data_IF_965127264058
#
_entry.id   IF_965127264058
#
_cell.length_a   1.000
_cell.length_b   1.000
_cell.length_c   1.000
_cell.angle_alpha   90.00
_cell.angle_beta   90.00
_cell.angle_gamma   90.00
#
_symmetry.space_group_name_H-M   'P 1'
#
loop_
_entity.id
_entity.type
_entity.pdbx_description
1 polymer ?
#
# COMPACT_ATOMS: atom_id res chain seq x y z
N UNK A 1 71.95 48.66 -45.94
CA UNK A 1 72.39 47.52 -45.56
C UNK A 1 72.19 46.69 -46.72
N UNK A 2 73.02 46.04 -47.72
CA UNK A 2 73.12 44.70 -48.35
C UNK A 2 71.51 44.01 -48.69
N UNK A 3 71.11 43.93 -49.71
CA UNK A 3 71.40 42.76 -51.04
C UNK A 3 70.69 41.51 -50.00
N UNK A 4 70.15 41.13 -51.03
CA UNK A 4 70.33 39.99 -52.10
C UNK A 4 68.78 39.58 -52.32
N UNK A 5 67.85 39.85 -53.89
CA UNK A 5 68.35 39.33 -55.19
C UNK A 5 68.17 38.09 -55.40
N UNK A 6 66.85 37.78 -56.50
CA UNK A 6 66.98 36.31 -57.06
C UNK A 6 65.77 35.52 -57.14
N UNK A 7 64.61 35.97 -58.08
CA UNK A 7 64.01 34.40 -59.11
C UNK A 7 63.12 33.41 -58.71
N UNK A 8 61.42 33.58 -59.10
CA UNK A 8 61.23 32.92 -60.44
C UNK A 8 59.79 32.57 -60.58
N UNK A 9 59.90 32.99 -61.81
CA UNK A 9 58.62 32.61 -63.07
C UNK A 9 57.78 30.89 -62.54
N UNK A 10 56.38 31.52 -62.53
CA UNK A 10 55.29 30.22 -63.02
C UNK A 10 54.14 30.74 -62.65
N UNK A 11 53.75 30.81 -64.20
CA UNK A 11 52.33 30.61 -64.56
C UNK A 11 51.95 29.74 -64.08
N UNK A 12 50.47 29.81 -63.08
CA UNK A 12 49.48 29.28 -62.36
C UNK A 12 48.14 29.19 -63.07
N UNK A 13 48.84 28.09 -64.34
CA UNK A 13 47.19 27.11 -64.80
C UNK A 13 46.74 26.81 -64.48
N UNK A 14 45.84 27.13 -63.94
CA UNK A 14 44.09 26.63 -63.37
C UNK A 14 43.44 25.73 -64.48
N UNK A 15 43.91 24.31 -63.75
CA UNK A 15 43.44 23.30 -64.12
C UNK A 15 41.89 23.26 -63.70
N UNK A 16 40.86 23.41 -64.21
CA UNK A 16 39.74 22.80 -63.69
C UNK A 16 40.08 21.11 -64.05
N UNK A 17 39.85 20.44 -63.28
CA UNK A 17 39.50 19.23 -62.97
C UNK A 17 38.27 18.85 -62.79
N UNK A 18 37.83 18.51 -64.05
CA UNK A 18 36.48 18.13 -64.25
C UNK A 18 35.68 17.00 -63.10
N UNK A 19 35.69 17.71 -62.43
CA UNK A 19 34.93 16.41 -60.99
C UNK A 19 33.63 15.79 -61.73
N UNK A 20 33.55 15.10 -63.18
CA UNK A 20 32.97 14.25 -64.03
C UNK A 20 32.89 12.69 -63.46
N UNK A 21 33.95 12.59 -62.88
CA UNK A 21 34.55 11.34 -62.73
C UNK A 21 33.69 10.29 -61.33
N UNK A 22 33.32 11.11 -60.96
CA UNK A 22 32.29 10.33 -59.88
C UNK A 22 31.30 9.29 -60.06
N UNK A 23 30.82 9.53 -61.62
CA UNK A 23 30.35 8.30 -62.09
C UNK A 23 30.71 6.73 -62.59
N UNK A 24 31.77 6.83 -62.16
CA UNK A 24 32.35 5.59 -62.26
C UNK A 24 32.70 4.89 -60.94
N UNK A 25 31.92 5.49 -60.47
CA UNK A 25 31.19 4.14 -59.04
C UNK A 25 29.58 4.05 -58.77
N UNK A 26 29.19 4.31 -60.02
CA UNK A 26 27.67 3.99 -60.67
C UNK A 26 27.91 2.67 -61.35
N UNK A 27 27.43 1.60 -60.35
CA UNK A 27 27.22 0.46 -61.80
C UNK A 27 25.72 0.32 -61.35
N UNK A 28 24.76 0.08 -62.68
CA UNK A 28 24.72 -0.95 -63.38
C UNK A 28 25.00 -1.28 -64.38
N UNK A 29 25.72 -2.63 -64.07
CA UNK A 29 26.19 -2.79 -65.50
C UNK A 29 25.10 -3.83 -66.30
N UNK A 30 24.87 -3.68 -67.68
CA UNK A 30 24.03 -4.74 -68.31
C UNK A 30 24.46 -6.04 -67.66
N UNK A 31 23.08 -6.53 -66.95
CA UNK A 31 23.01 -7.72 -66.66
C UNK A 31 23.28 -7.95 -64.95
N UNK A 32 23.41 -7.05 -64.54
CA UNK A 32 22.99 -6.82 -62.82
C UNK A 32 21.50 -7.00 -62.68
N UNK A 33 21.76 -8.50 -61.52
CA UNK A 33 20.53 -9.21 -61.37
C UNK A 33 19.52 -8.21 -60.19
N UNK A 34 18.30 -7.83 -60.25
CA UNK A 34 17.98 -7.05 -58.94
C UNK A 34 18.28 -8.13 -57.55
N UNK A 35 18.48 -6.60 -56.78
CA UNK A 35 18.78 -7.62 -54.89
C UNK A 35 17.16 -7.95 -54.96
N UNK A 36 17.13 -9.20 -54.91
CA UNK A 36 16.20 -9.85 -54.85
C UNK A 36 15.91 -10.54 -52.82
N UNK A 37 16.93 -10.37 -52.38
CA UNK A 37 17.50 -10.83 -51.15
C UNK A 37 16.65 -9.71 -50.18
N UNK A 38 15.50 -10.65 -49.05
CA UNK A 38 14.63 -9.66 -48.48
C UNK A 38 15.45 -9.22 -47.08
N UNK A 39 15.45 -7.87 -46.71
CA UNK A 39 16.03 -7.86 -45.35
C UNK A 39 15.82 -8.92 -44.29
N UNK A 40 16.47 -9.00 -43.14
CA UNK A 40 15.91 -10.03 -42.18
C UNK A 40 15.20 -9.13 -40.68
N UNK A 41 13.99 -9.26 -40.48
CA UNK A 41 13.49 -9.00 -39.49
C UNK A 41 14.14 -9.59 -37.94
N UNK A 42 14.37 -9.04 -37.14
CA UNK A 42 15.10 -9.20 -35.89
C UNK A 42 14.93 -8.18 -34.63
N UNK A 43 14.27 -8.75 -33.54
CA UNK A 43 13.83 -7.77 -32.39
C UNK A 43 14.24 -8.73 -30.90
N UNK A 44 14.25 -7.70 -29.97
CA UNK A 44 14.28 -8.05 -28.52
C UNK A 44 13.30 -7.16 -27.91
N UNK A 45 12.35 -7.60 -27.13
CA UNK A 45 11.91 -6.80 -25.80
C UNK A 45 11.68 -7.34 -24.19
N UNK A 46 11.95 -5.93 -23.73
CA UNK A 46 12.60 -6.19 -22.12
C UNK A 46 11.24 -5.60 -21.46
N UNK A 47 10.88 -6.07 -20.56
CA UNK A 47 10.18 -5.07 -19.21
C UNK A 47 10.79 -4.45 -18.91
N UNK A 48 10.64 -3.21 -18.38
CA UNK A 48 11.04 -2.05 -17.10
C UNK A 48 10.69 -3.28 -16.03
N UNK A 49 12.02 -2.69 -15.43
CA UNK A 49 11.73 -3.15 -13.58
C UNK A 49 10.47 -2.29 -12.69
N UNK A 50 10.63 -0.59 -13.44
CA UNK A 50 9.68 0.64 -13.10
C UNK A 50 8.33 0.01 -13.11
N UNK A 51 7.19 0.34 -12.19
CA UNK A 51 6.19 0.61 -12.42
C UNK A 51 5.34 1.91 -12.52
N UNK A 52 5.18 2.46 -13.37
CA UNK A 52 4.91 3.68 -13.91
C UNK A 52 3.22 4.33 -12.69
N UNK A 53 2.61 5.39 -13.15
CA UNK A 53 1.55 6.08 -12.07
C UNK A 53 0.35 4.81 -12.23
N UNK A 54 0.46 4.46 -13.24
CA UNK A 54 -1.16 3.96 -13.95
C UNK A 54 -1.03 2.57 -13.11
N UNK A 55 0.09 1.93 -12.60
CA UNK A 55 0.31 0.57 -12.33
C UNK A 55 0.64 -0.17 -13.34
N UNK A 56 0.86 0.29 -14.40
CA UNK A 56 1.74 -1.20 -15.31
C UNK A 56 3.44 -0.91 -15.75
N UNK A 57 3.71 -1.31 -16.51
CA UNK A 57 5.81 -1.63 -16.85
C UNK A 57 5.63 -1.39 -18.07
N UNK A 58 6.53 -0.98 -18.49
CA UNK A 58 6.86 -0.33 -19.97
C UNK A 58 7.82 -1.09 -20.82
N UNK A 59 7.31 -1.35 -22.02
CA UNK A 59 7.73 -2.57 -22.68
C UNK A 59 8.97 -1.92 -23.48
N UNK A 60 10.37 -2.03 -23.76
CA UNK A 60 11.32 -1.77 -24.31
C UNK A 60 12.10 -2.92 -25.72
N UNK A 61 11.32 -2.32 -26.81
CA UNK A 61 11.80 -3.02 -28.65
C UNK A 61 12.77 -2.59 -28.55
N UNK A 62 14.64 -3.53 -28.91
CA UNK A 62 15.27 -3.45 -29.79
C UNK A 62 15.09 -3.90 -31.19
N UNK A 63 16.13 -3.08 -31.85
CA UNK A 63 15.64 -3.67 -33.33
C UNK A 63 17.34 -3.96 -33.68
N UNK A 64 17.36 -5.57 -34.32
CA UNK A 64 18.53 -5.80 -34.56
C UNK A 64 18.23 -6.09 -35.98
N UNK A 65 17.33 -5.74 -36.66
CA UNK A 65 17.27 -5.94 -38.09
C UNK A 65 18.40 -5.76 -38.97
N UNK A 66 18.51 -6.66 -40.31
CA UNK A 66 19.74 -6.56 -40.91
C UNK A 66 19.31 -6.22 -42.53
N UNK A 67 20.22 -5.29 -43.55
CA UNK A 67 19.83 -4.88 -44.27
C UNK A 67 18.54 -4.08 -44.57
N UNK A 68 17.16 -3.77 -43.81
CA UNK A 68 16.23 -2.94 -43.83
C UNK A 68 16.84 -1.17 -43.82
N UNK A 69 16.13 -0.59 -44.23
CA UNK A 69 15.88 0.66 -44.13
C UNK A 69 14.47 1.67 -43.64
N UNK A 70 13.41 0.94 -43.05
CA UNK A 70 12.25 1.15 -42.60
C UNK A 70 11.17 0.45 -41.84
N UNK A 71 10.88 0.22 -40.89
CA UNK A 71 10.45 -0.60 -40.12
C UNK A 71 8.73 -0.16 -39.57
N UNK A 72 8.15 -1.11 -39.17
CA UNK A 72 6.81 -0.95 -38.53
C UNK A 72 6.60 -1.69 -37.65
N UNK A 73 5.89 -1.72 -36.54
CA UNK A 73 5.79 -2.83 -35.06
C UNK A 73 4.15 -2.49 -35.22
N UNK A 74 4.00 -3.72 -35.06
CA UNK A 74 2.25 -3.95 -34.14
C UNK A 74 2.28 -4.70 -32.87
N UNK A 75 2.11 -4.06 -31.99
CA UNK A 75 2.28 -4.77 -30.49
C UNK A 75 1.49 -5.66 -30.20
N UNK A 76 0.07 -5.87 -31.08
CA UNK A 76 -1.13 -6.68 -31.27
C UNK A 76 -2.01 -6.60 -29.84
N UNK A 77 -1.89 -5.43 -29.32
CA UNK A 77 -2.37 -4.78 -28.47
C UNK A 77 -3.63 -2.95 -28.88
N UNK A 78 -3.32 -3.53 -30.44
CA UNK A 78 -3.90 -2.09 -31.43
C UNK A 78 -3.01 -0.99 -31.59
N UNK A 79 -1.66 -1.16 -31.08
CA UNK A 79 -0.91 -0.33 -30.64
C UNK A 79 0.11 -0.27 -31.76
N UNK A 80 0.76 0.67 -32.75
CA UNK A 80 1.64 0.65 -33.74
C UNK A 80 2.86 1.76 -33.48
N UNK A 81 3.86 1.29 -33.60
CA UNK A 81 5.01 2.37 -34.62
C UNK A 81 5.91 1.96 -35.65
N UNK A 82 6.31 3.09 -35.97
CA UNK A 82 7.59 3.12 -37.15
C UNK A 82 8.77 3.55 -36.86
N UNK A 83 9.14 3.44 -35.48
CA UNK A 83 10.35 3.90 -34.92
C UNK A 83 11.31 2.85 -34.93
N UNK A 84 12.51 3.47 -34.71
CA UNK A 84 13.95 2.41 -35.11
C UNK A 84 13.82 1.22 -33.56
N UNK A 85 13.34 1.94 -32.52
CA UNK A 85 13.58 1.43 -31.29
C UNK A 85 11.81 1.76 -30.59
N UNK A 86 11.02 1.24 -30.24
CA UNK A 86 9.54 1.94 -29.97
C UNK A 86 9.78 1.68 -28.31
N UNK A 87 8.69 1.68 -27.69
CA UNK A 87 8.29 1.84 -26.58
C UNK A 87 7.24 1.31 -26.71
N UNK A 88 6.27 0.29 -25.73
CA UNK A 88 4.95 0.25 -25.47
C UNK A 88 4.25 0.03 -24.45
N UNK A 89 3.13 0.59 -23.91
CA UNK A 89 2.65 -0.22 -22.65
C UNK A 89 1.27 -0.98 -22.50
N UNK A 90 1.57 -1.89 -22.33
CA UNK A 90 0.17 -3.09 -22.16
C UNK A 90 -0.73 -2.92 -21.43
N UNK A 91 -1.60 -2.61 -21.34
CA UNK A 91 -2.89 -2.11 -19.92
C UNK A 91 -3.27 -3.21 -19.77
N UNK A 92 -3.34 -4.43 -20.08
CA UNK A 92 -3.90 -5.68 -19.29
C UNK A 92 -2.69 -6.99 -19.62
N UNK A 93 -2.87 -7.40 -18.27
CA UNK A 93 -2.19 -8.80 -18.54
C UNK A 93 -2.68 -10.39 -19.67
N UNK A 94 -1.68 -10.52 -20.27
CA UNK A 94 -1.68 -11.45 -21.17
C UNK A 94 -0.16 -11.67 -22.20
N UNK A 95 -0.65 -12.58 -22.89
CA UNK A 95 0.35 -12.57 -24.25
C UNK A 95 -0.04 -12.13 -25.62
N UNK A 96 1.03 -10.99 -25.52
CA UNK A 96 0.78 -10.73 -26.98
C UNK A 96 1.45 -10.81 -28.26
N UNK A 97 1.07 -11.26 -29.49
CA UNK A 97 2.41 -11.60 -30.77
C UNK A 97 2.45 -10.22 -31.27
N UNK A 98 3.79 -9.40 -30.97
CA UNK A 98 4.16 -8.46 -31.45
C UNK A 98 5.23 -8.84 -32.31
N UNK A 99 4.89 -7.75 -33.31
CA UNK A 99 5.52 -8.20 -35.15
C UNK A 99 6.12 -6.96 -35.21
N UNK A 100 7.51 -7.01 -36.06
CA UNK A 100 8.18 -6.43 -36.84
C UNK A 100 8.46 -6.65 -38.22
N UNK A 101 8.24 -5.83 -38.78
CA UNK A 101 8.30 -5.81 -39.96
C UNK A 101 9.32 -4.64 -40.71
N UNK A 102 10.26 -5.17 -41.07
CA UNK A 102 11.60 -4.84 -41.74
C UNK A 102 11.25 -4.39 -43.06
N UNK A 103 11.91 -3.41 -43.89
CA UNK A 103 11.95 -3.02 -45.31
C UNK A 103 12.54 -2.70 -45.81
N UNK A 104 13.41 -2.62 -46.72
CA UNK A 104 14.36 -2.30 -47.90
C UNK A 104 13.89 -1.27 -48.84
N UNK A 105 15.09 -0.68 -49.34
CA UNK A 105 14.64 0.61 -50.71
C UNK A 105 13.76 0.40 -51.61
N UNK A 106 14.47 -1.41 -52.26
CA UNK A 106 14.35 -1.88 -53.18
C UNK A 106 12.25 -2.41 -52.99
N UNK A 107 11.69 -1.98 -51.89
CA UNK A 107 10.34 -2.59 -51.52
C UNK A 107 10.42 -3.92 -50.89
N UNK A 108 11.10 -5.12 -50.61
CA UNK A 108 11.67 -6.05 -49.97
C UNK A 108 11.65 -5.82 -48.82
N UNK A 109 10.79 -6.82 -48.40
CA UNK A 109 10.11 -7.05 -46.75
C UNK A 109 9.90 -8.37 -46.05
N UNK A 110 10.71 -8.21 -45.01
CA UNK A 110 10.71 -9.63 -43.97
C UNK A 110 9.90 -9.46 -42.86
N UNK A 111 9.20 -10.16 -41.80
CA UNK A 111 8.31 -9.69 -40.78
C UNK A 111 8.63 -10.81 -39.68
N UNK A 112 9.65 -10.63 -38.54
CA UNK A 112 9.41 -11.53 -37.36
C UNK A 112 8.43 -11.23 -36.26
N UNK A 113 7.63 -12.18 -35.71
CA UNK A 113 6.29 -12.23 -35.10
C UNK A 113 6.91 -13.36 -33.51
N UNK A 114 7.17 -12.61 -32.36
CA UNK A 114 7.61 -13.26 -31.07
C UNK A 114 6.16 -12.63 -30.06
N UNK A 115 6.00 -14.07 -29.24
CA UNK A 115 4.99 -13.37 -28.70
C UNK A 115 5.78 -13.12 -27.17
N UNK A 116 5.18 -11.98 -26.48
CA UNK A 116 5.38 -11.75 -25.10
C UNK A 116 4.54 -11.50 -23.91
N UNK A 117 5.01 -12.18 -22.94
CA UNK A 117 3.77 -12.14 -22.26
C UNK A 117 3.83 -11.03 -21.07
N UNK A 118 2.85 -10.29 -20.43
CA UNK A 118 2.93 -9.32 -20.52
C UNK A 118 2.30 -9.59 -18.45
N UNK A 119 2.54 -9.46 -17.60
CA UNK A 119 2.19 -9.78 -15.84
C UNK A 119 1.84 -8.83 -15.41
N UNK A 120 0.90 -8.78 -14.73
CA UNK A 120 -0.15 -7.74 -13.96
C UNK A 120 1.45 -7.64 -12.54
N UNK A 121 1.92 -5.71 -12.52
CA UNK A 121 2.93 -6.13 -11.86
C UNK A 121 2.02 -5.85 -10.45
N UNK A 122 2.56 -6.76 -9.23
CA UNK A 122 1.90 -7.10 -7.92
C UNK A 122 1.62 -5.46 -7.46
N UNK A 123 0.44 -5.75 -6.96
CA UNK A 123 0.01 -4.54 -6.24
C UNK A 123 0.99 -3.78 -4.99
N UNK A 124 1.26 -2.90 -4.67
CA UNK A 124 1.55 -1.67 -3.78
C UNK A 124 1.97 -2.21 -2.56
N UNK A 125 2.36 -2.32 -1.46
CA UNK A 125 2.03 -2.84 -0.23
C UNK A 125 1.24 -1.68 0.40
N UNK A 126 0.23 -2.32 1.06
CA UNK A 126 -0.53 -1.06 1.73
C UNK A 126 0.23 -1.09 3.21
N UNK A 127 0.60 -0.22 4.05
CA UNK A 127 0.69 0.36 5.21
C UNK A 127 0.03 -0.02 6.03
N UNK A 128 0.76 -0.64 7.37
CA UNK A 128 -0.33 -0.81 8.70
C UNK A 128 -0.38 0.36 9.28
N UNK A 129 -1.61 0.18 9.69
CA UNK A 129 -2.39 1.40 10.33
C UNK A 129 -1.55 1.53 11.41
N UNK A 130 -1.49 3.36 11.80
CA UNK A 130 -0.25 4.02 12.87
C UNK A 130 -1.52 4.17 14.04
N UNK A 131 -0.75 3.19 14.82
CA UNK A 131 -1.98 3.34 16.21
C UNK A 131 -0.86 4.26 17.11
N UNK A 132 -1.69 4.58 18.39
CA UNK A 132 -0.76 5.57 19.56
C UNK A 132 -0.74 4.90 20.73
N UNK A 133 0.52 5.15 21.38
CA UNK A 133 0.37 4.05 22.48
C UNK A 133 0.09 2.58 22.81
N UNK A 134 0.40 1.82 21.57
CA UNK A 134 -0.20 0.23 21.48
C UNK A 134 0.72 -0.82 22.43
N UNK A 135 1.80 -0.53 23.12
CA UNK A 135 2.53 -1.11 24.02
C UNK A 135 1.91 -0.40 25.49
N UNK A 136 0.95 0.61 25.74
CA UNK A 136 0.06 0.85 26.73
C UNK A 136 1.39 1.44 27.82
N UNK A 137 1.83 2.34 27.36
CA UNK A 137 2.79 2.71 28.12
C UNK A 137 2.42 3.20 29.25
N UNK A 138 2.97 4.13 30.35
CA UNK A 138 2.50 4.87 31.57
C UNK A 138 2.38 6.29 30.63
N UNK A 139 1.55 6.87 31.08
CA UNK A 139 1.33 8.19 30.57
C UNK A 139 1.16 9.14 31.66
N UNK A 140 1.37 10.65 31.54
CA UNK A 140 1.46 11.27 32.84
C UNK A 140 0.09 11.85 33.29
N UNK A 141 -0.28 12.22 34.27
CA UNK A 141 -1.92 12.77 34.56
C UNK A 141 -1.99 13.79 33.61
N UNK A 142 -3.23 13.65 33.22
CA UNK A 142 -3.53 15.13 32.90
C UNK A 142 -4.47 15.85 34.24
N UNK A 143 -4.29 17.25 34.38
CA UNK A 143 -5.28 17.93 35.32
C UNK A 143 -6.09 17.53 35.71
N UNK A 144 -6.83 16.83 36.77
CA UNK A 144 -8.67 16.75 37.16
C UNK A 144 -8.57 15.29 37.15
N UNK A 145 -7.98 14.43 36.09
CA UNK A 145 -8.94 13.30 36.77
C UNK A 145 -7.76 11.99 37.73
N UNK A 146 -8.10 11.59 38.45
CA UNK A 146 -7.17 10.32 38.99
C UNK A 146 -7.23 8.98 38.18
N UNK A 147 -7.52 8.85 37.37
CA UNK A 147 -7.40 7.68 36.38
C UNK A 147 -6.26 8.26 35.45
N UNK A 148 -5.00 7.75 35.40
CA UNK A 148 -3.66 7.79 34.33
C UNK A 148 -4.14 7.56 32.95
N UNK A 149 -5.05 7.42 32.19
CA UNK A 149 -5.75 6.96 31.21
C UNK A 149 -4.50 7.13 29.72
N UNK A 150 -4.78 5.96 28.81
CA UNK A 150 -4.16 5.56 27.44
C UNK A 150 -4.72 6.92 26.92
N UNK A 151 -3.83 7.08 25.66
CA UNK A 151 -4.46 8.26 24.65
C UNK A 151 -5.62 7.10 23.90
N UNK A 152 -6.46 6.49 24.59
CA UNK A 152 -7.56 5.70 23.55
C UNK A 152 -8.79 5.58 25.17
N UNK A 153 -9.27 6.86 25.26
CA UNK A 153 -9.93 7.39 26.20
C UNK A 153 -11.21 8.15 25.31
N UNK A 154 -12.75 8.06 25.29
CA UNK A 154 -13.63 8.91 24.50
C UNK A 154 -15.00 8.94 25.95
N UNK A 155 -14.60 9.70 27.01
CA UNK A 155 -15.37 10.19 27.38
C UNK A 155 -17.04 9.94 26.92
N UNK A 156 -17.07 10.50 25.82
CA UNK A 156 -18.57 10.24 24.95
C UNK A 156 -19.25 8.83 25.09
N UNK A 157 -18.66 8.25 25.21
CA UNK A 157 -19.21 6.81 25.15
C UNK A 157 -19.05 6.39 27.06
N UNK A 158 -18.88 7.04 27.89
CA UNK A 158 -19.12 6.69 29.19
C UNK A 158 -17.48 6.42 30.14
N UNK A 159 -17.84 5.91 30.89
CA UNK A 159 -16.78 5.50 32.21
C UNK A 159 -15.53 4.89 31.09
N UNK A 160 -14.52 5.02 31.31
CA UNK A 160 -13.13 4.53 30.71
C UNK A 160 -12.25 3.54 31.16
N UNK A 161 -11.54 2.74 31.26
CA UNK A 161 -10.73 1.51 31.42
C UNK A 161 -9.60 2.96 31.88
N UNK A 162 -8.96 2.65 33.04
CA UNK A 162 -7.90 2.75 34.12
C UNK A 162 -6.54 2.40 33.21
N UNK A 163 -5.27 2.86 32.82
CA UNK A 163 -4.38 2.70 32.99
C UNK A 163 -3.72 2.69 34.36
N UNK A 164 -4.39 1.66 35.02
CA UNK A 164 -2.77 1.46 35.99
C UNK A 164 -2.33 0.32 36.43
N UNK A 165 -1.34 0.79 36.66
CA UNK A 165 -0.92 0.15 38.10
C UNK A 165 -0.04 1.53 38.73
N UNK A 166 -0.28 1.94 39.83
CA UNK A 166 0.24 2.48 41.28
C UNK A 166 1.45 2.00 41.52
N UNK A 167 1.65 0.58 40.85
CA UNK A 167 3.20 0.04 41.61
C UNK A 167 3.63 -0.53 40.49
N UNK A 168 3.42 -1.23 38.92
CA UNK A 168 4.02 -2.13 38.37
C UNK A 168 4.60 -1.69 36.61
N UNK A 169 4.66 -2.46 35.99
CA UNK A 169 5.03 -2.41 34.61
C UNK A 169 4.14 -1.95 33.85
N UNK A 170 4.11 -1.37 32.97
CA UNK A 170 3.23 -0.88 31.64
C UNK A 170 2.08 -1.70 31.52
N UNK A 171 0.37 -1.75 31.60
CA UNK A 171 -0.39 -2.18 30.96
C UNK A 171 -1.64 -1.57 31.41
N UNK A 172 -2.59 -1.54 30.28
CA UNK A 172 -4.11 -1.41 29.97
C UNK A 172 -4.95 -2.57 31.14
N UNK A 173 -6.11 -1.75 31.79
CA UNK A 173 -6.40 -2.52 32.78
C UNK A 173 -8.15 -2.56 32.67
N UNK A 174 -8.93 -3.46 32.82
CA UNK A 174 -10.74 -3.09 33.26
C UNK A 174 -10.95 -3.88 34.65
N UNK A 175 -11.10 -3.44 35.70
CA UNK A 175 -11.28 -3.77 36.34
C UNK A 175 -12.46 -3.91 37.11
N UNK A 176 -12.75 -3.97 38.36
CA UNK A 176 -14.34 -4.07 39.72
C UNK A 176 -14.91 -2.86 39.28
N UNK A 177 -16.41 -2.69 39.06
CA UNK A 177 -17.64 -2.01 39.84
C UNK A 177 -17.59 -0.54 38.77
N UNK A 178 -16.98 -0.70 37.38
CA UNK A 178 -17.34 0.40 36.26
C UNK A 178 -17.46 -0.15 34.89
N UNK A 179 -18.39 0.46 34.27
CA UNK A 179 -17.99 0.08 32.74
C UNK A 179 -16.99 0.00 31.89
N UNK A 180 -15.30 -0.47 32.01
CA UNK A 180 -14.76 0.11 31.54
C UNK A 180 -14.17 -0.59 29.84
N UNK A 181 -14.36 0.65 29.05
CA UNK A 181 -14.11 0.36 27.77
C UNK A 181 -12.66 1.18 27.18
N UNK A 182 -12.37 0.94 26.41
CA UNK A 182 -11.23 1.94 25.44
C UNK A 182 -12.16 2.09 23.99
N UNK A 183 -11.42 2.94 23.44
CA UNK A 183 -11.58 3.60 22.18
C UNK A 183 -10.45 4.12 21.15
N UNK A 184 -10.18 3.44 20.30
CA UNK A 184 -9.12 4.30 19.51
C UNK A 184 -9.47 4.35 18.16
N UNK A 185 -9.84 5.20 16.73
CA UNK A 185 -10.01 5.53 15.89
C UNK A 185 -8.41 5.72 15.31
N UNK A 186 -8.32 4.91 13.65
CA UNK A 186 -7.27 4.75 12.59
C UNK A 186 -7.24 4.47 11.80
N UNK A 187 -6.57 5.55 10.39
CA UNK A 187 -6.78 5.14 9.38
C UNK A 187 -7.08 3.87 8.83
N UNK A 188 -7.68 3.29 7.53
CA UNK A 188 -7.36 2.37 7.01
C UNK A 188 -7.42 2.56 5.02
N UNK A 189 -6.52 1.68 4.56
CA UNK A 189 -7.51 1.45 2.86
C UNK A 189 -8.48 0.81 2.77
N UNK A 190 -9.22 1.16 1.71
CA UNK A 190 -10.47 0.66 1.83
C UNK A 190 -10.35 -1.35 1.00
N UNK A 191 -11.26 -2.01 1.57
CA UNK A 191 -11.40 -3.31 0.77
C UNK A 191 -9.82 -4.05 1.14
N UNK A 192 -9.38 -3.76 2.23
CA UNK A 192 -8.33 -4.76 2.82
C UNK A 192 -8.63 -5.47 3.77
N UNK A 193 -7.81 -6.37 4.18
CA UNK A 193 -7.74 -7.25 5.41
C UNK A 193 -7.20 -7.10 6.25
N UNK A 194 -7.57 -6.50 7.10
CA UNK A 194 -6.62 -6.74 8.24
C UNK A 194 -6.57 -7.66 9.55
N UNK A 195 -5.43 -7.99 10.04
CA UNK A 195 -4.61 -8.81 11.29
C UNK A 195 -4.48 -7.30 12.26
N UNK A 196 -5.50 -8.38 13.64
CA UNK A 196 -4.98 -7.14 15.24
C UNK A 196 -4.39 -8.60 15.65
N UNK A 197 -3.14 -8.47 16.24
CA UNK A 197 -2.71 -9.27 16.77
C UNK A 197 -2.94 -8.46 18.65
N UNK A 198 -3.19 -8.93 19.55
CA UNK A 198 -3.08 -8.70 20.81
C UNK A 198 -3.01 -9.48 22.10
N UNK A 199 -2.13 -9.10 23.42
CA UNK A 199 -1.72 -10.03 24.51
C UNK A 199 -2.35 -9.44 25.43
N UNK A 200 -3.17 -10.57 26.00
CA UNK A 200 -4.29 -10.49 26.94
C UNK A 200 -4.11 -11.59 28.02
N UNK A 201 -4.33 -11.04 29.35
CA UNK A 201 -4.00 -11.61 30.63
C UNK A 201 -5.67 -11.28 31.60
N UNK A 202 -5.96 -12.65 31.85
CA UNK A 202 -7.12 -12.94 33.07
C UNK A 202 -6.92 -13.08 34.13
N UNK A 203 -6.88 -12.32 35.36
CA UNK A 203 -6.95 -12.34 36.47
C UNK A 203 -8.15 -13.16 36.74
N UNK A 204 -8.06 -13.92 37.75
CA UNK A 204 -8.74 -14.76 38.05
C UNK A 204 -9.15 -14.52 39.43
N UNK A 205 -10.01 -13.99 40.64
CA UNK A 205 -9.58 -14.32 42.09
C UNK A 205 -10.00 -15.74 42.64
N UNK A 206 -9.42 -16.23 43.43
CA UNK A 206 -9.61 -17.32 44.05
C UNK A 206 -10.86 -17.36 45.04
N UNK A 207 -12.22 -17.39 44.16
CA UNK A 207 -13.02 -17.88 44.83
C UNK A 207 -14.54 -17.64 44.21
N UNK A 208 -14.21 -16.60 43.02
CA UNK A 208 -15.02 -15.88 41.38
C UNK A 208 -15.76 -17.12 41.07
N UNK A 209 -17.00 -17.29 40.29
CA UNK A 209 -17.36 -18.19 39.55
C UNK A 209 -17.00 -18.05 37.81
N UNK A 210 -16.25 -18.22 37.57
CA UNK A 210 -15.00 -17.15 36.31
C UNK A 210 -15.88 -17.65 35.13
N UNK A 211 -15.64 -16.99 33.77
CA UNK A 211 -15.23 -15.12 34.16
C UNK A 211 -16.03 -14.04 32.93
N UNK A 212 -15.63 -12.71 33.29
CA UNK A 212 -15.65 -11.81 33.00
C UNK A 212 -14.90 -11.94 31.16
N UNK A 213 -15.69 -11.76 30.08
CA UNK A 213 -15.16 -11.62 28.54
C UNK A 213 -14.79 -10.31 28.33
N UNK A 214 -13.85 -10.28 27.28
CA UNK A 214 -13.75 -9.45 26.70
C UNK A 214 -14.03 -8.86 25.23
N UNK A 215 -14.89 -7.87 24.99
CA UNK A 215 -15.68 -7.73 24.10
C UNK A 215 -14.45 -6.80 23.15
N UNK A 216 -14.27 -7.25 21.47
CA UNK A 216 -13.68 -6.81 20.60
C UNK A 216 -14.47 -5.98 19.31
N UNK A 217 -14.88 -5.19 18.91
CA UNK A 217 -15.45 -4.43 18.14
C UNK A 217 -14.27 -3.45 16.79
N UNK A 218 -14.64 -4.02 15.47
CA UNK A 218 -13.94 -2.80 14.53
C UNK A 218 -14.93 -2.16 14.39
N UNK A 219 -14.97 -0.84 14.34
CA UNK A 219 -16.33 -0.10 14.25
C UNK A 219 -16.19 0.51 12.57
N UNK A 220 -16.98 0.64 11.82
CA UNK A 220 -17.23 1.35 10.48
C UNK A 220 -16.98 2.66 10.91
N UNK A 221 -15.87 3.61 10.12
CA UNK A 221 -16.05 5.15 10.12
C UNK A 221 -17.05 5.92 9.50
N UNK A 222 -17.50 5.11 8.43
CA UNK A 222 -19.24 5.26 8.47
C UNK A 222 -20.21 5.35 9.21
N UNK A 223 -20.25 4.66 10.06
CA UNK A 223 -21.04 5.09 11.59
C UNK A 223 -20.87 6.26 12.61
N UNK A 224 -19.82 6.82 12.66
CA UNK A 224 -19.15 7.98 13.01
C UNK A 224 -20.76 9.03 12.94
N UNK A 225 -20.57 9.86 13.70
CA UNK A 225 -21.54 11.33 13.82
C UNK A 225 -21.49 11.92 12.97
N UNK A 226 -22.63 12.55 12.13
CA UNK A 226 -22.51 13.08 10.78
C UNK A 226 -22.08 14.85 10.78
N UNK A 227 -20.99 14.43 9.82
CA UNK A 227 -20.17 15.81 10.21
C UNK A 227 -18.93 15.68 10.26
N UNK A 228 -18.84 14.65 11.24
CA UNK A 228 -17.54 14.06 11.64
C UNK A 228 -16.26 13.91 10.94
N UNK A 229 -15.13 14.56 10.77
CA UNK A 229 -13.74 14.04 9.97
C UNK A 229 -12.71 13.26 11.44
N UNK A 230 -12.49 12.16 10.50
CA UNK A 230 -11.70 11.38 11.92
C UNK A 230 -10.24 12.19 11.46
N UNK A 231 -9.86 12.57 12.51
CA UNK A 231 -8.37 12.82 12.63
C UNK A 231 -7.27 12.02 13.57
N UNK A 232 -6.37 11.78 12.97
CA UNK A 232 -5.31 10.39 13.65
C UNK A 232 -3.96 11.54 14.16
N UNK A 233 -3.98 11.04 15.22
CA UNK A 233 -2.82 11.84 16.14
C UNK A 233 -1.68 10.65 16.31
N UNK A 234 -0.39 11.34 16.10
CA UNK A 234 0.89 10.44 15.93
C UNK A 234 1.90 10.88 17.90
N UNK A 235 0.98 11.38 18.43
CA UNK A 235 1.43 11.41 20.12
C UNK A 235 0.99 11.61 20.58
N UNK A 236 0.99 11.09 21.95
CA UNK A 236 0.11 10.62 22.73
C UNK A 236 -0.84 12.19 23.73
N UNK A 237 -0.01 12.89 23.59
CA UNK A 237 -0.34 14.24 24.08
C UNK A 237 -1.59 14.91 23.25
N UNK A 238 -1.41 15.03 22.16
CA UNK A 238 -2.35 15.73 20.87
C UNK A 238 -3.57 14.63 21.29
N UNK A 239 -3.77 13.67 21.86
CA UNK A 239 -5.47 12.79 21.49
C UNK A 239 -6.26 13.27 22.44
N UNK A 240 -7.28 13.19 22.31
CA UNK A 240 -8.49 14.25 22.53
C UNK A 240 -9.12 13.42 23.29
N UNK A 241 -9.66 13.44 24.31
CA UNK A 241 -10.53 12.61 25.76
C UNK A 241 -11.86 12.67 25.16
N UNK A 242 -12.48 13.68 24.39
CA UNK A 242 -13.89 13.69 24.00
C UNK A 242 -14.22 13.99 23.19
N UNK A 243 -15.21 14.32 22.11
CA UNK A 243 -15.74 14.49 20.90
C UNK A 243 -15.36 14.03 19.97
N UNK A 244 -14.75 13.12 19.62
CA UNK A 244 -14.08 12.08 18.23
C UNK A 244 -14.83 11.04 18.27
N UNK A 245 -14.96 10.48 17.06
CA UNK A 245 -16.07 9.31 16.09
C UNK A 245 -16.97 8.66 16.84
N UNK A 246 -17.47 8.16 17.50
CA UNK A 246 -18.61 7.57 18.19
C UNK A 246 -18.99 8.51 19.64
N UNK A 247 -20.35 9.14 19.53
CA UNK A 247 -20.86 9.58 20.45
C UNK A 247 -21.63 8.97 21.51
N UNK A 248 -21.77 7.45 21.99
CA UNK A 248 -22.47 6.66 22.46
C UNK A 248 -22.25 5.58 22.17
N UNK A 249 -22.30 4.55 23.44
CA UNK A 249 -22.20 3.31 23.67
C UNK A 249 -23.55 2.27 22.61
N UNK A 250 -24.44 3.39 22.48
CA UNK A 250 -25.43 2.55 21.58
C UNK A 250 -25.20 2.76 20.14
N UNK A 251 -24.53 3.00 19.50
CA UNK A 251 -23.57 3.46 18.38
C UNK A 251 -22.97 2.64 18.02
N UNK A 252 -22.40 1.77 18.65
CA UNK A 252 -21.14 0.81 19.11
C UNK A 252 -21.84 -0.41 19.01
N UNK A 253 -22.95 -0.42 19.29
CA UNK A 253 -23.69 -1.86 19.04
C UNK A 253 -24.70 -1.77 18.11
N UNK A 254 -24.92 -0.36 17.36
CA UNK A 254 -25.45 -1.01 15.87
C UNK A 254 -24.97 -1.77 14.94
N UNK A 255 -25.29 -3.35 14.68
CA UNK A 255 -24.74 -3.92 13.81
C UNK A 255 -24.31 -3.57 12.61
N UNK A 256 -24.90 -2.76 11.79
CA UNK A 256 -24.30 -2.02 10.99
C UNK A 256 -23.13 -1.47 10.63
N UNK A 257 -22.52 -0.74 12.00
CA UNK A 257 -21.62 0.00 12.02
C UNK A 257 -20.13 -0.95 12.54
N UNK A 258 -20.63 -2.10 12.69
CA UNK A 258 -19.36 -3.53 13.08
C UNK A 258 -19.29 -4.34 12.21
N UNK A 259 -17.32 -4.33 11.66
CA UNK A 259 -16.97 -5.05 10.30
C UNK A 259 -16.61 -6.48 11.21
N UNK A 260 -16.47 -5.98 12.50
CA UNK A 260 -15.81 -7.52 13.67
C UNK A 260 -16.51 -7.07 14.97
N UNK A 261 -17.14 -8.02 15.49
CA UNK A 261 -17.22 -8.20 16.38
C UNK A 261 -16.92 -10.05 17.44
N UNK A 262 -15.98 -9.67 18.15
CA UNK A 262 -15.59 -10.64 18.77
C UNK A 262 -16.07 -10.92 20.31
N UNK A 263 -16.18 -11.57 20.89
CA UNK A 263 -16.33 -12.06 22.13
C UNK A 263 -15.09 -13.17 23.06
N UNK A 264 -13.99 -12.73 23.74
CA UNK A 264 -12.95 -13.53 24.16
C UNK A 264 -13.83 -13.74 26.01
N UNK A 265 -13.57 -15.02 25.38
CA UNK A 265 -14.04 -15.83 26.86
C UNK A 265 -12.82 -16.01 28.06
N UNK A 266 -12.60 -15.73 29.14
CA UNK A 266 -11.79 -16.02 30.07
C UNK A 266 -10.83 -17.37 30.11
N UNK A 267 -9.52 -18.07 29.63
CA UNK A 267 -9.49 -19.34 29.44
C UNK A 267 -9.18 -20.95 30.52
N UNK A 268 -9.60 -19.55 31.93
CA UNK A 268 -9.17 -20.18 32.72
C UNK A 268 -7.29 -20.06 33.03
N UNK A 269 -6.57 -19.08 32.37
CA UNK A 269 -5.07 -18.81 32.20
C UNK A 269 -4.84 -17.64 32.77
N UNK A 270 -4.05 -17.32 33.44
CA UNK A 270 -3.39 -15.79 34.19
C UNK A 270 -2.50 -15.74 33.54
N UNK A 271 -1.82 -16.46 32.59
CA UNK A 271 -0.27 -15.93 31.47
C UNK A 271 -0.95 -14.99 30.34
N UNK A 272 -0.50 -14.27 29.66
CA UNK A 272 -0.15 -13.40 29.06
C UNK A 272 -0.58 -14.08 27.57
N UNK A 273 -1.97 -14.56 26.96
CA UNK A 273 -2.21 -15.38 25.74
C UNK A 273 -2.54 -14.00 24.29
N UNK A 274 -1.50 -14.42 23.36
CA UNK A 274 -1.81 -13.78 22.22
C UNK A 274 -3.03 -14.42 21.49
N UNK A 275 -3.81 -13.62 21.25
CA UNK A 275 -5.09 -13.54 20.27
C UNK A 275 -4.95 -12.70 18.95
N UNK A 276 -5.49 -13.60 17.67
CA UNK A 276 -5.34 -13.30 16.23
C UNK A 276 -6.57 -12.66 16.31
N UNK A 277 -7.25 -11.77 15.66
CA UNK A 277 -8.45 -11.57 15.45
C UNK A 277 -7.97 -10.55 13.62
N UNK A 278 -9.32 -10.95 12.99
CA UNK A 278 -8.96 -10.14 11.62
C UNK A 278 -10.49 -9.70 11.25
N UNK A 279 -10.55 -8.89 10.20
CA UNK A 279 -11.84 -8.08 10.11
C UNK A 279 -11.50 -7.17 8.64
N UNK A 280 -11.97 -6.85 7.81
CA UNK A 280 -12.00 -6.36 6.33
C UNK A 280 -12.71 -4.97 6.96
N UNK A 281 -11.96 -3.72 5.79
CA UNK A 281 -12.21 -2.87 5.85
C UNK A 281 -13.53 -2.01 5.61
N UNK A 282 -13.92 -3.31 4.39
CA UNK A 282 -14.86 -2.93 3.94
C UNK A 282 -14.77 -1.35 2.77
N UNK A 283 -15.67 -0.89 2.31
CA UNK A 283 -15.67 1.18 1.89
C UNK A 283 -15.13 1.71 2.60
N UNK A 284 -14.62 1.43 4.45
CA UNK A 284 -14.21 2.57 4.83
C UNK A 284 -12.86 2.95 5.29
N UNK A 285 -12.51 4.33 4.72
CA UNK A 285 -11.10 4.85 5.08
C UNK A 285 -10.76 5.09 6.63
N UNK A 286 -11.92 4.91 7.34
CA UNK A 286 -10.99 5.01 8.88
C UNK A 286 -12.41 3.95 10.02
N UNK A 287 -11.43 3.32 11.14
CA UNK A 287 -12.21 2.67 11.71
C UNK A 287 -11.89 2.97 13.29
N UNK A 288 -12.57 2.51 13.98
CA UNK A 288 -12.15 2.67 15.48
C UNK A 288 -12.27 1.32 15.99
N UNK A 289 -11.31 1.16 16.83
CA UNK A 289 -11.09 -0.23 17.68
C UNK A 289 -11.70 0.23 19.48
N UNK A 290 -12.52 -0.80 19.55
CA UNK A 290 -13.73 -0.17 20.76
C UNK A 290 -13.18 -1.63 21.34
N UNK A 291 -12.89 -1.81 22.84
CA UNK A 291 -12.88 -2.89 23.33
C UNK A 291 -13.62 -2.58 24.81
N UNK A 292 -14.18 -3.60 25.25
CA UNK A 292 -14.66 -3.69 26.89
C UNK A 292 -14.89 -4.81 27.32
N UNK A 293 -14.96 -4.83 28.78
CA UNK A 293 -15.09 -6.05 29.82
C UNK A 293 -16.75 -6.17 29.77
N UNK A 294 -16.97 -7.52 29.70
CA UNK A 294 -18.07 -7.79 29.77
C UNK A 294 -18.71 -8.92 31.17
N UNK A 295 -19.70 -8.32 31.48
CA UNK A 295 -19.82 -9.26 32.77
C UNK A 295 -21.08 -9.56 33.19
N UNK A 296 -21.76 -9.32 34.56
CA UNK A 296 -23.00 -10.15 34.75
C UNK A 296 -23.46 -8.62 35.39
N UNK A 297 -24.67 -8.61 36.24
CA UNK A 297 -25.44 -7.52 36.62
C UNK A 297 -24.80 -6.53 37.81
N UNK A 298 -24.34 -5.16 37.71
CA UNK A 298 -23.95 -4.49 38.45
C UNK A 298 -24.83 -4.40 39.96
N UNK A 299 -23.62 -4.81 41.36
CA UNK A 299 -24.92 -4.77 42.63
C UNK A 299 -24.98 -3.43 42.46
N UNK A 300 -26.26 -3.24 42.96
CA UNK A 300 -26.72 -1.67 43.77
C UNK A 300 -27.05 -0.38 42.40
N UNK A 301 -26.38 -1.00 40.84
CA UNK A 301 -27.04 0.22 39.91
C UNK A 301 -28.18 -0.17 39.67
N UNK A 302 -29.22 1.08 39.42
CA UNK A 302 -30.43 1.77 39.06
C UNK A 302 -30.99 0.68 37.72
N UNK A 303 -29.59 0.80 36.92
CA UNK A 303 -29.96 0.17 35.26
C UNK A 303 -29.50 -0.82 35.11
N UNK A 304 -30.28 -1.81 34.64
CA UNK A 304 -30.10 -2.87 33.54
C UNK A 304 -28.92 -2.92 32.84
N UNK A 305 -28.09 -1.79 32.97
CA UNK A 305 -26.74 -1.75 32.56
C UNK A 305 -26.07 -3.16 32.33
N UNK A 306 -26.07 -3.93 31.24
CA UNK A 306 -25.44 -5.22 31.28
C UNK A 306 -23.66 -5.04 31.80
N UNK A 307 -23.10 -3.95 31.50
CA UNK A 307 -21.81 -3.83 32.22
C UNK A 307 -21.26 -4.22 33.63
N UNK A 308 -21.67 -4.91 33.95
CA UNK A 308 -20.58 -4.71 35.64
C UNK A 308 -19.99 -6.18 35.64
N UNK A 309 -18.91 -6.66 35.77
CA UNK A 309 -18.32 -7.93 36.59
C UNK A 309 -17.81 -7.32 38.21
N UNK A 310 -17.62 -8.74 38.63
CA UNK A 310 -18.23 -8.58 39.90
C UNK A 310 -16.62 -8.66 40.62
N UNK A 311 -17.13 -8.45 42.22
CA UNK A 311 -16.15 -8.18 43.49
C UNK A 311 -14.78 -8.35 43.66
N UNK A 312 -13.94 -8.02 43.50
CA UNK A 312 -12.71 -8.06 44.49
C UNK A 312 -12.09 -7.40 43.16
N UNK A 313 -10.30 -8.48 43.33
CA UNK A 313 -9.28 -7.96 42.43
C UNK A 313 -9.11 -8.91 41.45
N UNK A 314 -10.65 -8.73 40.34
CA UNK A 314 -11.29 -9.71 39.26
C UNK A 314 -10.05 -8.24 38.42
N UNK A 315 -9.60 -8.80 37.28
CA UNK A 315 -8.98 -7.89 36.36
C UNK A 315 -8.43 -8.62 34.81
N UNK A 316 -8.42 -7.83 33.64
CA UNK A 316 -8.08 -8.37 32.47
C UNK A 316 -7.42 -6.69 31.99
N UNK A 317 -6.15 -7.39 31.54
CA UNK A 317 -4.91 -6.55 31.68
C UNK A 317 -4.30 -6.73 29.92
N UNK A 318 -4.51 -6.12 28.93
CA UNK A 318 -3.86 -5.40 27.35
C UNK A 318 -2.55 -5.20 27.82
N UNK A 319 -1.66 -5.50 26.94
CA UNK A 319 -0.44 -5.16 27.16
C UNK A 319 0.51 -4.77 25.88
N UNK A 320 -0.15 -5.34 24.65
CA UNK A 320 0.62 -5.33 23.36
C UNK A 320 -0.49 -4.93 21.98
N UNK A 321 -0.46 -4.49 21.41
CA UNK A 321 -1.23 -4.50 20.19
C UNK A 321 -0.69 -3.65 18.81
N UNK A 322 -1.00 -4.96 18.05
CA UNK A 322 -0.62 -4.54 15.81
C UNK A 322 -1.33 -4.69 15.74
N UNK A 323 -1.59 -4.23 14.70
CA UNK A 323 -2.39 -4.12 13.26
C UNK A 323 -1.54 -3.98 12.37
N UNK A 324 -2.06 -5.13 11.70
CA UNK A 324 -1.06 -5.28 9.85
C UNK A 324 -1.73 -5.49 9.35
N UNK A 325 -1.91 -5.05 7.82
CA UNK A 325 -2.57 -5.27 6.68
C UNK A 325 -2.10 -6.64 5.61
N UNK A 326 -3.22 -7.32 5.47
CA UNK A 326 -2.65 -8.82 5.07
C UNK A 326 -3.08 -8.44 3.16
#
# INVERSE_FOLDING_TARGET
MKNIFNISIAAVLVLFLACDDFDKYELPEANSIPDATPPEAVFTAIQSEEVDNDGWKDFYFSNGSISATTYSWDFGDGNTSSDFEPTNRFGEEGTYTVSLTASDNNGLTNTLAKDVTVEEPPAPPVSDPVLINTVFDKLGKSSGSDCTCAGWINRSLGTQGESSTGNGSDVMKFDNNEPDHIYQEFEVTPNINYQIEIDIKFNTNTGGSNPASLEFRALAGTGYDNGYTPTYYNETTEFPQDGYGYSSVAQTEVEENNLMTKVLNNPDDTSYIKYILNFNSGANNSIALFVRGIGGLATGSSDNERYGYSSGDEEIRIDNLVITAL
#
